data_IF_158002011140
#
_entry.id   IF_158002011140
#
_cell.length_a   1.000
_cell.length_b   1.000
_cell.length_c   1.000
_cell.angle_alpha   90.00
_cell.angle_beta   90.00
_cell.angle_gamma   90.00
#
_symmetry.space_group_name_H-M   'P 1'
#
loop_
_entity.id
_entity.type
_entity.pdbx_description
1 polymer ?
#
# COMPACT_ATOMS: atom_id res chain seq x y z
N UNK A 1 -7.66 30.65 -9.81
CA UNK A 1 -6.70 30.97 -8.38
C UNK A 1 -5.92 29.64 -7.93
N UNK A 2 -5.11 29.89 -7.46
CA UNK A 2 -4.55 28.62 -6.87
C UNK A 2 -3.80 28.75 -5.81
N UNK A 3 -4.03 27.67 -5.04
CA UNK A 3 -3.57 27.36 -3.86
C UNK A 3 -2.98 26.41 -3.38
N UNK A 4 -1.63 26.53 -2.98
CA UNK A 4 -0.29 25.44 -2.49
C UNK A 4 -0.30 25.15 -0.70
N UNK A 5 -0.86 24.19 -0.47
CA UNK A 5 -0.69 23.46 0.47
C UNK A 5 0.04 22.59 0.55
N UNK A 6 0.81 22.45 2.37
CA UNK A 6 1.59 21.28 2.78
C UNK A 6 1.21 20.29 3.65
N UNK A 7 1.24 19.34 3.38
CA UNK A 7 0.36 18.60 4.72
C UNK A 7 0.88 16.99 4.45
N UNK A 8 0.97 16.70 6.23
CA UNK A 8 1.41 15.13 6.15
C UNK A 8 0.17 14.00 5.58
N UNK A 9 0.83 12.94 4.98
CA UNK A 9 -0.53 11.85 4.90
C UNK A 9 -0.94 11.78 5.57
N UNK A 10 -1.14 11.38 7.30
CA UNK A 10 -2.44 11.14 8.22
C UNK A 10 -3.37 12.19 8.24
N UNK A 11 -3.04 13.58 7.54
CA UNK A 11 -4.06 14.43 7.56
C UNK A 11 -4.63 14.96 6.14
N UNK A 12 -3.94 14.33 5.15
CA UNK A 12 -4.65 14.48 3.86
C UNK A 12 -6.38 14.35 3.58
N UNK A 13 -6.27 12.95 4.86
CA UNK A 13 -7.68 12.86 4.73
C UNK A 13 -8.73 14.07 5.22
N UNK A 14 -8.59 14.82 6.13
CA UNK A 14 -9.70 16.25 6.57
C UNK A 14 -8.71 17.17 5.42
N UNK A 15 -7.77 17.31 4.88
CA UNK A 15 -7.79 18.31 4.05
C UNK A 15 -8.80 18.25 3.43
N UNK A 16 -8.49 17.05 2.25
CA UNK A 16 -9.61 16.40 1.27
C UNK A 16 -11.04 17.02 1.59
N UNK A 17 -11.41 16.85 2.78
CA UNK A 17 -12.88 16.82 3.12
C UNK A 17 -13.47 17.99 3.07
N UNK A 18 -12.95 19.05 3.82
CA UNK A 18 -12.85 20.31 4.13
C UNK A 18 -12.22 21.13 2.57
N UNK A 19 -11.95 21.10 1.79
CA UNK A 19 -11.54 21.04 0.85
C UNK A 19 -12.52 20.76 -0.70
N UNK A 20 -13.14 19.90 -0.55
CA UNK A 20 -14.46 19.42 -1.36
C UNK A 20 -15.84 20.14 -0.80
N UNK A 21 -15.97 20.45 0.48
CA UNK A 21 -16.97 21.67 0.68
C UNK A 21 -17.14 23.18 0.30
N UNK A 22 -15.42 23.53 0.15
CA UNK A 22 -15.34 25.23 0.30
C UNK A 22 -14.55 25.64 -1.15
N UNK A 23 -14.09 24.57 -1.68
CA UNK A 23 -12.68 25.27 -2.80
C UNK A 23 -13.34 24.42 -4.29
N UNK A 24 -14.30 24.31 -4.43
CA UNK A 24 -15.04 23.78 -5.70
C UNK A 24 -14.35 24.01 -7.15
N UNK A 25 -13.98 25.64 -6.96
CA UNK A 25 -13.86 26.40 -8.00
C UNK A 25 -12.27 26.78 -8.45
N UNK A 26 -11.75 26.40 -6.74
CA UNK A 26 -10.13 26.49 -7.53
C UNK A 26 -9.13 25.33 -7.37
N UNK A 27 -7.97 25.74 -7.88
CA UNK A 27 -6.96 24.75 -8.22
C UNK A 27 -5.76 25.02 -7.12
N UNK A 28 -6.26 23.53 -6.47
CA UNK A 28 -5.49 23.22 -5.05
C UNK A 28 -4.16 22.17 -5.26
N UNK A 29 -3.00 22.44 -4.62
CA UNK A 29 -2.10 21.97 -5.16
C UNK A 29 -1.22 21.34 -3.47
N UNK A 30 -1.72 19.84 -3.23
CA UNK A 30 -1.29 19.41 -1.66
C UNK A 30 0.25 18.68 -2.20
N UNK A 31 0.86 19.30 -1.75
CA UNK A 31 2.58 18.51 -1.27
C UNK A 31 2.36 17.69 -0.15
N UNK A 32 2.34 16.71 0.07
CA UNK A 32 2.33 15.73 1.10
C UNK A 32 3.33 15.16 1.31
N UNK A 33 4.19 15.27 2.55
CA UNK A 33 4.92 14.89 3.15
C UNK A 33 5.12 13.41 3.77
N UNK A 34 5.38 12.67 3.10
CA UNK A 34 5.50 11.17 3.61
C UNK A 34 6.79 11.48 4.80
N UNK A 35 6.61 11.02 6.36
CA UNK A 35 7.34 10.52 7.39
C UNK A 35 7.47 9.04 6.81
N UNK A 36 9.19 8.97 6.07
CA UNK A 36 9.69 7.32 6.16
C UNK A 36 9.32 6.64 7.22
N UNK A 37 8.58 6.54 7.68
CA UNK A 37 8.28 5.51 8.04
C UNK A 37 8.34 4.19 7.39
N UNK A 38 9.67 3.27 7.61
CA UNK A 38 10.31 2.22 6.83
C UNK A 38 9.35 1.39 6.57
N UNK A 39 8.86 1.41 5.42
CA UNK A 39 7.52 0.15 4.89
C UNK A 39 8.24 -1.26 4.88
N UNK A 40 8.14 -1.67 6.22
CA UNK A 40 8.32 -2.77 6.36
C UNK A 40 7.29 -3.63 5.73
N UNK A 41 7.97 -3.82 4.59
CA UNK A 41 7.26 -5.01 3.19
C UNK A 41 6.66 -6.47 4.79
N UNK A 42 5.60 -6.71 5.29
CA UNK A 42 4.94 -7.63 6.05
C UNK A 42 4.80 -8.62 4.26
N UNK A 43 6.31 -9.46 3.89
CA UNK A 43 6.21 -10.47 2.90
C UNK A 43 4.95 -11.08 3.93
N UNK A 44 3.81 -11.60 3.54
CA UNK A 44 3.46 -12.59 3.77
C UNK A 44 4.22 -13.41 4.11
N UNK A 45 4.13 -14.61 5.04
CA UNK A 45 5.30 -15.63 5.27
C UNK A 45 4.90 -16.78 4.52
N UNK A 46 4.43 -16.97 3.43
CA UNK A 46 4.67 -17.86 2.29
C UNK A 46 6.22 -18.89 2.90
N UNK A 47 5.87 -19.84 3.51
CA UNK A 47 6.54 -20.74 3.25
C UNK A 47 7.08 -21.47 1.75
N UNK A 48 8.02 -21.00 1.61
CA UNK A 48 8.60 -20.94 0.36
C UNK A 48 9.08 -22.26 -0.62
N UNK A 49 7.89 -23.03 -0.84
CA UNK A 49 7.90 -24.40 -1.06
C UNK A 49 9.29 -24.16 -2.22
N UNK A 50 10.07 -24.97 -1.71
CA UNK A 50 11.39 -25.59 -2.29
C UNK A 50 11.20 -26.60 -3.48
N UNK A 51 12.12 -26.72 -4.45
CA UNK A 51 11.70 -27.38 -5.66
C UNK A 51 11.81 -29.38 -5.10
N UNK A 52 12.76 -29.58 -3.99
CA UNK A 52 12.39 -30.79 -2.98
C UNK A 52 11.29 -30.79 -2.46
N UNK A 53 10.41 -29.58 -2.02
CA UNK A 53 8.65 -30.14 -1.29
C UNK A 53 8.11 -30.52 -2.35
N UNK A 54 8.16 -29.60 -3.94
CA UNK A 54 7.15 -30.02 -4.88
C UNK A 54 7.62 -31.33 -5.25
N UNK A 55 9.05 -32.10 -5.30
CA UNK A 55 9.05 -32.93 -5.88
C UNK A 55 8.74 -34.35 -4.79
N UNK A 56 8.70 -34.15 -3.49
CA UNK A 56 7.92 -34.98 -2.51
C UNK A 56 6.62 -35.01 -2.74
N UNK A 57 5.74 -33.94 -2.69
CA UNK A 57 4.15 -33.97 -3.37
C UNK A 57 4.21 -34.76 -4.55
N UNK A 58 4.37 -34.94 -5.29
CA UNK A 58 4.62 -35.59 -6.61
C UNK A 58 4.81 -36.72 -6.41
N UNK A 59 5.34 -37.23 -5.75
CA UNK A 59 5.95 -38.56 -4.99
C UNK A 59 5.21 -39.74 -4.24
N UNK A 60 4.14 -38.40 -3.38
CA UNK A 60 3.29 -39.31 -2.40
C UNK A 60 1.91 -39.42 -3.15
N UNK A 61 1.95 -38.57 -4.17
CA UNK A 61 0.56 -38.99 -5.17
C UNK A 61 0.86 -39.67 -5.82
N UNK A 62 2.00 -40.38 -6.26
CA UNK A 62 1.57 -41.20 -7.15
C UNK A 62 2.02 -42.87 -6.11
N UNK A 63 2.11 -42.77 -5.00
CA UNK A 63 2.12 -43.76 -4.22
C UNK A 63 0.81 -44.18 -3.97
N UNK A 64 0.28 -43.46 -3.66
CA UNK A 64 -1.62 -43.67 -3.24
C UNK A 64 -2.67 -43.76 -4.82
N UNK A 65 -1.81 -44.19 -5.69
CA UNK A 65 -2.78 -44.56 -7.48
C UNK A 65 -2.48 -45.80 -7.24
#
# INVERSE_FOLDING_TARGET
MKVVLNAERSQLRGVLQELGGSFSDMEVVINIKEKEEEFKEKHPNYESLTTEDLERIQEEQKETE
#
